data_IF_287826241799
#
_entry.id   IF_287826241799
#
_cell.length_a   1.000
_cell.length_b   1.000
_cell.length_c   1.000
_cell.angle_alpha   90.00
_cell.angle_beta   90.00
_cell.angle_gamma   90.00
#
_symmetry.space_group_name_H-M   'P 1'
#
loop_
_entity.id
_entity.type
_entity.pdbx_description
1 polymer ?
#
# COMPACT_ATOMS: atom_id res chain seq x y z
N UNK A 1 -6.94 19.15 -37.93
CA UNK A 1 -6.65 18.00 -38.47
C UNK A 1 -7.33 16.81 -38.35
N UNK A 2 -8.56 16.77 -39.39
CA UNK A 2 -9.59 15.85 -38.78
C UNK A 2 -9.29 14.29 -39.26
N UNK A 3 -9.42 13.72 -38.01
CA UNK A 3 -9.24 12.12 -38.21
C UNK A 3 -10.00 11.47 -39.59
N UNK A 4 -9.78 10.59 -40.19
CA UNK A 4 -11.04 10.02 -40.90
C UNK A 4 -11.54 9.27 -39.99
N UNK A 5 -13.24 8.92 -40.38
CA UNK A 5 -14.02 7.76 -39.45
C UNK A 5 -13.24 6.48 -40.35
N UNK A 6 -13.62 5.87 -39.50
CA UNK A 6 -12.91 3.99 -39.88
C UNK A 6 -14.10 3.94 -40.23
N UNK A 7 -13.79 2.89 -41.94
CA UNK A 7 -15.60 2.66 -42.27
C UNK A 7 -15.83 1.51 -41.95
N UNK A 8 -17.40 1.06 -41.71
CA UNK A 8 -18.28 -0.10 -41.50
C UNK A 8 -18.96 -0.30 -40.22
N UNK A 9 -19.27 0.72 -39.76
CA UNK A 9 -20.02 0.92 -38.31
C UNK A 9 -21.28 1.74 -38.92
N UNK A 10 -22.53 0.60 -38.98
CA UNK A 10 -23.94 0.97 -39.19
C UNK A 10 -24.23 2.31 -38.46
N UNK A 11 -24.21 3.47 -38.73
CA UNK A 11 -25.29 4.58 -38.28
C UNK A 11 -26.17 4.63 -37.67
N UNK A 12 -26.86 4.34 -36.95
CA UNK A 12 -28.22 4.32 -35.86
C UNK A 12 -27.66 5.84 -35.16
N UNK A 13 -28.44 6.94 -36.08
CA UNK A 13 -28.08 8.54 -35.28
C UNK A 13 -29.92 8.02 -34.81
N UNK A 14 -29.41 7.96 -32.99
CA UNK A 14 -30.47 8.85 -32.38
C UNK A 14 -30.08 8.01 -30.96
N UNK A 15 -29.26 8.23 -30.22
CA UNK A 15 -29.75 7.90 -28.73
C UNK A 15 -28.26 9.00 -27.99
N UNK A 16 -28.32 10.21 -27.91
CA UNK A 16 -27.29 10.51 -26.56
C UNK A 16 -27.42 9.91 -25.15
N UNK A 17 -27.76 8.89 -25.07
CA UNK A 17 -27.62 7.71 -23.42
C UNK A 17 -26.28 7.93 -23.12
N UNK A 18 -26.25 8.19 -21.60
CA UNK A 18 -25.00 8.68 -21.16
C UNK A 18 -23.69 7.42 -21.44
N UNK A 19 -22.54 7.93 -22.35
CA UNK A 19 -21.42 7.17 -23.25
C UNK A 19 -21.11 5.76 -22.05
N UNK A 20 -21.33 6.22 -20.55
CA UNK A 20 -20.96 4.39 -20.29
C UNK A 20 -22.03 3.26 -20.79
N UNK A 21 -23.61 3.53 -20.99
CA UNK A 21 -24.18 2.55 -20.92
C UNK A 21 -23.97 1.42 -22.34
N UNK A 22 -23.50 2.09 -23.14
CA UNK A 22 -22.90 1.81 -24.63
C UNK A 22 -21.79 0.98 -24.42
N UNK A 23 -21.23 0.68 -23.31
CA UNK A 23 -19.76 0.44 -23.24
C UNK A 23 -20.16 -0.69 -22.07
N UNK A 24 -20.84 -0.65 -21.42
CA UNK A 24 -21.65 -1.75 -20.95
C UNK A 24 -22.30 -2.94 -21.18
N UNK A 25 -23.08 -2.40 -22.36
CA UNK A 25 -23.91 -3.35 -22.75
C UNK A 25 -23.16 -4.03 -24.41
N UNK A 26 -21.95 -3.26 -24.69
CA UNK A 26 -21.18 -4.05 -25.41
C UNK A 26 -20.05 -5.00 -25.21
N UNK A 27 -19.69 -5.14 -23.71
CA UNK A 27 -18.71 -5.31 -23.34
C UNK A 27 -19.54 -7.05 -22.29
N UNK A 28 -20.71 -6.45 -21.74
CA UNK A 28 -21.80 -7.56 -21.53
C UNK A 28 -22.42 -8.79 -22.64
N UNK A 29 -22.84 -8.27 -23.71
CA UNK A 29 -23.30 -8.70 -24.83
C UNK A 29 -22.15 -10.27 -25.06
N UNK A 30 -21.24 -9.83 -25.10
CA UNK A 30 -19.29 -10.19 -25.69
C UNK A 30 -19.28 -11.24 -24.76
N UNK A 31 -19.35 -10.92 -23.12
CA UNK A 31 -19.57 -12.13 -22.35
C UNK A 31 -20.54 -13.05 -22.19
N UNK A 32 -21.96 -12.48 -22.60
CA UNK A 32 -23.00 -13.55 -22.98
C UNK A 32 -23.01 -14.63 -24.13
N UNK A 33 -22.37 -14.05 -24.63
CA UNK A 33 -21.84 -15.48 -26.00
C UNK A 33 -20.96 -15.66 -26.15
N UNK A 34 -19.75 -15.67 -24.94
CA UNK A 34 -18.65 -16.63 -24.56
C UNK A 34 -19.38 -17.79 -23.37
N UNK A 35 -20.76 -17.25 -22.58
CA UNK A 35 -21.27 -18.57 -22.14
C UNK A 35 -20.83 -17.28 -20.59
N UNK A 36 -20.52 -16.60 -20.28
CA UNK A 36 -19.94 -16.15 -18.67
C UNK A 36 -21.36 -15.19 -18.69
N UNK A 37 -21.28 -14.59 -17.24
CA UNK A 37 -22.45 -13.81 -17.02
C UNK A 37 -22.34 -12.22 -17.50
N UNK A 38 -23.45 -11.47 -17.80
CA UNK A 38 -23.26 -10.30 -18.20
C UNK A 38 -22.95 -9.31 -17.86
N UNK A 39 -22.98 -9.39 -16.22
CA UNK A 39 -21.98 -8.05 -15.71
C UNK A 39 -20.72 -8.97 -14.94
N UNK A 40 -20.53 -10.04 -15.84
CA UNK A 40 -18.94 -10.57 -15.12
C UNK A 40 -18.87 -11.18 -13.72
N UNK A 41 -20.00 -11.41 -12.88
CA UNK A 41 -20.22 -11.88 -12.04
C UNK A 41 -20.22 -13.23 -12.29
N UNK A 42 -19.13 -14.08 -10.72
CA UNK A 42 -19.40 -15.45 -11.19
C UNK A 42 -19.19 -16.11 -9.97
N UNK A 43 -19.82 -17.37 -10.14
CA UNK A 43 -19.91 -18.12 -8.32
C UNK A 43 -18.37 -18.48 -8.31
N UNK A 44 -17.79 -18.26 -7.44
CA UNK A 44 -16.79 -18.71 -6.47
C UNK A 44 -16.89 -19.67 -5.84
N UNK A 45 -15.90 -20.45 -4.91
CA UNK A 45 -15.99 -21.55 -4.21
C UNK A 45 -14.77 -21.12 -3.51
N UNK A 46 -15.30 -21.28 -1.42
CA UNK A 46 -13.87 -20.98 -0.75
C UNK A 46 -12.68 -21.73 -0.62
N UNK A 47 -11.97 -21.32 -0.69
CA UNK A 47 -10.58 -22.07 -0.92
C UNK A 47 -10.22 -22.77 0.24
N UNK A 48 -10.90 -22.32 1.59
CA UNK A 48 -10.89 -22.80 3.02
C UNK A 48 -11.69 -24.07 3.07
N UNK A 49 -12.74 -23.67 2.78
CA UNK A 49 -13.98 -24.54 3.05
C UNK A 49 -15.06 -25.28 1.86
N UNK A 50 -14.49 -25.08 0.92
CA UNK A 50 -14.41 -25.64 -0.39
C UNK A 50 -16.22 -25.38 -0.58
N UNK A 51 -17.25 -25.19 0.03
CA UNK A 51 -17.94 -24.42 -0.38
C UNK A 51 -18.36 -23.50 -1.22
N UNK A 52 -19.64 -23.43 -2.02
CA UNK A 52 -19.81 -22.14 -2.37
C UNK A 52 -19.99 -20.86 -1.73
N UNK A 53 -19.77 -19.83 -2.50
CA UNK A 53 -19.32 -18.56 -1.34
C UNK A 53 -21.49 -17.95 -1.58
N UNK A 54 -21.47 -17.25 -0.68
CA UNK A 54 -22.76 -16.69 -0.62
C UNK A 54 -23.66 -15.22 -2.24
N UNK A 55 -22.88 -14.85 -2.18
CA UNK A 55 -22.63 -13.37 -3.44
C UNK A 55 -21.56 -13.87 -4.38
N UNK A 56 -21.98 -13.88 -5.64
CA UNK A 56 -21.07 -14.16 -6.94
C UNK A 56 -20.09 -12.78 -6.84
N UNK A 57 -19.01 -12.71 -7.29
CA UNK A 57 -17.71 -12.56 -7.33
C UNK A 57 -17.44 -11.70 -8.60
N UNK A 58 -17.60 -10.39 -8.41
CA UNK A 58 -17.24 -9.70 -9.80
C UNK A 58 -15.30 -9.96 -10.57
N UNK A 59 -15.09 -10.82 -11.65
CA UNK A 59 -14.05 -11.15 -12.06
C UNK A 59 -13.93 -10.43 -13.27
N UNK A 60 -12.51 -10.04 -13.52
CA UNK A 60 -11.75 -9.49 -14.70
C UNK A 60 -10.92 -9.53 -15.38
N UNK A 61 -10.65 -9.54 -16.41
CA UNK A 61 -8.97 -9.30 -16.64
C UNK A 61 -8.58 -7.41 -16.20
N UNK A 62 -7.53 -7.15 -16.05
CA UNK A 62 -6.96 -5.96 -15.92
C UNK A 62 -5.39 -5.92 -15.69
N UNK A 63 -5.11 -4.78 -16.72
CA UNK A 63 -3.60 -4.59 -16.11
C UNK A 63 -2.92 -4.24 -15.18
N UNK A 64 -2.37 -4.93 -14.87
CA UNK A 64 -1.66 -4.31 -13.56
C UNK A 64 -0.09 -3.89 -13.82
N UNK A 65 0.23 -2.40 -12.97
CA UNK A 65 1.26 -2.12 -12.85
C UNK A 65 2.35 -1.86 -11.80
N UNK A 66 3.13 -2.90 -11.55
CA UNK A 66 4.52 -3.35 -10.47
C UNK A 66 4.84 -1.49 -10.04
N UNK A 67 4.89 -1.09 -9.14
CA UNK A 67 5.34 0.04 -8.21
C UNK A 67 6.90 -0.43 -7.96
N UNK A 68 8.02 0.27 -8.21
CA UNK A 68 9.38 0.57 -8.11
C UNK A 68 9.93 -0.02 -6.48
N UNK A 69 9.04 0.19 -5.35
CA UNK A 69 9.49 0.58 -4.04
C UNK A 69 9.28 -0.58 -3.36
N UNK A 70 10.30 -1.07 -3.32
CA UNK A 70 9.80 -3.11 -2.49
C UNK A 70 9.73 -2.50 -1.20
N UNK A 71 8.93 -3.03 -0.14
CA UNK A 71 9.37 -2.92 1.18
C UNK A 71 10.29 -3.71 1.87
N UNK A 72 10.95 -4.59 1.16
CA UNK A 72 12.78 -5.20 1.82
C UNK A 72 13.83 -3.88 1.79
N UNK A 73 13.70 -2.67 1.08
CA UNK A 73 14.53 -1.34 1.15
C UNK A 73 13.87 -1.04 2.02
N UNK A 74 13.01 -0.93 2.68
CA UNK A 74 12.90 -0.36 4.22
C UNK A 74 13.17 -0.64 5.65
N UNK A 75 13.35 -2.10 5.80
CA UNK A 75 13.74 -2.60 6.89
C UNK A 75 15.23 -1.79 7.49
N UNK A 76 14.86 -1.84 8.57
CA UNK A 76 15.99 -0.84 9.35
C UNK A 76 16.24 -1.90 11.34
N UNK A 77 17.03 -1.65 11.19
CA UNK A 77 17.73 -2.43 12.35
C UNK A 77 18.86 -2.21 13.42
N UNK A 78 18.59 -2.13 14.65
CA UNK A 78 20.43 -1.47 15.39
C UNK A 78 20.23 -1.95 16.77
N UNK A 79 21.19 -2.93 16.84
CA UNK A 79 21.40 -2.99 18.68
C UNK A 79 22.77 -2.19 19.19
N UNK A 80 23.63 -2.24 18.70
CA UNK A 80 24.89 -1.27 18.93
C UNK A 80 25.18 -0.88 17.34
N UNK A 81 25.88 0.16 17.44
CA UNK A 81 26.65 0.71 16.25
C UNK A 81 27.51 2.38 16.25
N UNK A 82 27.72 2.97 15.56
CA UNK A 82 28.84 4.20 15.63
C UNK A 82 27.81 5.04 16.24
N UNK A 83 29.17 5.82 16.87
CA UNK A 83 28.31 7.13 17.39
C UNK A 83 28.50 8.25 16.73
N UNK A 84 28.17 9.39 17.05
CA UNK A 84 29.06 10.51 16.80
C UNK A 84 30.12 11.05 17.47
N UNK A 85 31.19 11.81 17.59
CA UNK A 85 31.91 12.61 17.99
C UNK A 85 31.44 13.37 18.96
N UNK A 86 31.09 14.15 18.64
CA UNK A 86 30.57 15.32 19.25
C UNK A 86 29.46 14.98 20.65
N UNK A 87 28.23 14.77 19.72
CA UNK A 87 27.20 14.24 20.22
C UNK A 87 27.16 12.58 21.61
N UNK A 88 28.25 12.14 21.24
CA UNK A 88 28.28 10.59 21.30
C UNK A 88 26.89 9.87 20.94
N UNK A 89 26.08 10.44 20.02
CA UNK A 89 24.68 9.72 20.26
C UNK A 89 25.20 8.65 18.96
N UNK A 90 23.94 7.96 18.65
CA UNK A 90 24.13 7.25 17.14
C UNK A 90 23.82 8.05 15.94
N UNK A 91 24.78 7.90 15.09
CA UNK A 91 24.92 8.48 13.49
C UNK A 91 22.94 7.78 12.95
N UNK A 92 22.99 8.88 12.22
CA UNK A 92 22.10 8.56 11.15
C UNK A 92 22.49 8.24 10.04
N UNK A 93 21.20 7.07 9.69
CA UNK A 93 21.35 6.76 8.21
C UNK A 93 21.62 5.17 8.18
N UNK A 94 20.52 4.32 7.13
CA UNK A 94 20.96 3.33 7.24
C UNK A 94 21.84 2.44 6.49
N UNK A 95 22.63 3.02 5.53
CA UNK A 95 23.70 1.94 5.05
C UNK A 95 24.75 2.33 5.92
N UNK A 96 24.95 3.05 7.44
CA UNK A 96 25.75 3.05 8.43
C UNK A 96 25.52 2.35 9.67
N UNK A 97 24.18 1.56 9.47
CA UNK A 97 24.06 1.15 10.96
C UNK A 97 23.21 2.24 12.00
N UNK A 98 22.36 2.92 11.48
CA UNK A 98 22.19 4.32 12.24
C UNK A 98 20.84 3.98 13.44
N UNK A 99 21.00 4.98 14.29
CA UNK A 99 20.07 5.00 15.19
C UNK A 99 18.61 5.18 14.67
N UNK A 100 17.78 4.53 15.36
CA UNK A 100 16.20 5.34 15.24
C UNK A 100 16.18 6.34 15.99
N UNK A 101 15.61 7.66 15.48
CA UNK A 101 15.21 8.56 16.14
C UNK A 101 13.79 8.78 16.83
N UNK A 102 14.11 8.60 18.11
CA UNK A 102 12.63 8.87 19.18
C UNK A 102 12.86 10.63 18.94
N UNK A 103 11.20 11.18 18.65
CA UNK A 103 11.34 12.19 18.49
C UNK A 103 10.28 13.31 19.81
N UNK A 104 9.90 13.98 19.67
CA UNK A 104 9.36 14.89 21.20
C UNK A 104 8.03 14.00 20.98
N UNK A 105 7.63 14.05 19.79
CA UNK A 105 6.24 13.45 19.75
C UNK A 105 5.95 12.25 20.46
N UNK A 106 6.77 11.35 20.18
CA UNK A 106 7.18 10.02 21.09
C UNK A 106 7.47 10.35 22.57
N UNK A 107 8.51 11.37 23.00
CA UNK A 107 8.47 11.40 24.34
C UNK A 107 7.35 11.64 24.61
N UNK A 108 6.24 12.71 24.30
CA UNK A 108 5.52 13.19 25.14
C UNK A 108 4.50 11.80 25.35
N UNK A 109 4.26 10.98 24.45
CA UNK A 109 3.47 9.90 24.68
C UNK A 109 3.76 9.11 25.80
N UNK A 110 4.81 9.16 25.72
CA UNK A 110 5.72 7.82 26.91
C UNK A 110 5.44 9.18 28.16
N UNK A 111 5.68 9.90 28.20
CA UNK A 111 5.00 11.10 29.62
C UNK A 111 3.83 10.98 29.71
N UNK A 112 2.94 11.03 28.83
CA UNK A 112 1.43 10.73 29.05
C UNK A 112 1.25 9.16 29.47
N UNK A 113 1.89 8.42 29.13
CA UNK A 113 1.24 6.81 29.53
C UNK A 113 2.23 6.97 31.09
N UNK A 114 3.04 7.41 31.73
CA UNK A 114 3.69 7.85 33.29
C UNK A 114 4.57 6.59 32.79
N UNK A 115 5.12 6.40 32.08
CA UNK A 115 6.22 5.22 31.65
C UNK A 115 7.69 5.67 31.96
N UNK A 116 8.01 6.15 32.92
CA UNK A 116 9.26 7.19 33.45
C UNK A 116 10.59 6.11 32.97
N UNK A 117 10.25 4.96 33.11
CA UNK A 117 11.70 3.78 33.22
C UNK A 117 11.79 3.90 32.23
N UNK A 118 10.66 3.56 30.93
CA UNK A 118 11.33 3.37 29.40
C UNK A 118 11.67 5.25 28.60
N UNK A 119 10.94 6.04 29.60
CA UNK A 119 11.55 6.92 28.76
C UNK A 119 13.17 6.99 29.63
N UNK A 120 13.27 6.90 30.48
CA UNK A 120 14.95 7.16 30.81
C UNK A 120 15.69 6.04 29.95
N UNK A 121 15.28 4.79 29.73
CA UNK A 121 15.78 3.89 29.01
C UNK A 121 16.17 4.10 27.89
N UNK A 122 15.29 4.56 27.26
CA UNK A 122 15.28 5.23 25.91
C UNK A 122 16.41 6.81 25.44
N UNK A 123 16.31 7.31 26.06
CA UNK A 123 16.80 9.33 26.55
C UNK A 123 18.10 8.90 27.03
N UNK A 124 18.54 7.72 27.93
CA UNK A 124 19.79 8.05 28.42
C UNK A 124 20.31 6.81 28.11
N UNK A 125 20.05 5.55 28.86
CA UNK A 125 21.02 4.38 28.76
C UNK A 125 21.14 3.88 27.32
N UNK A 126 20.01 3.98 26.43
CA UNK A 126 20.39 3.37 24.92
C UNK A 126 21.06 4.50 23.63
N UNK A 127 21.58 5.45 24.40
CA UNK A 127 21.46 6.46 23.65
C UNK A 127 22.91 7.31 24.12
N UNK A 128 22.89 7.45 24.95
CA UNK A 128 23.93 8.73 25.47
C UNK A 128 25.26 8.56 26.79
N UNK A 129 24.43 7.01 27.48
CA UNK A 129 25.27 7.36 28.71
C UNK A 129 26.23 7.31 28.88
N UNK A 130 26.59 8.20 30.05
CA UNK A 130 28.42 8.76 30.55
C UNK A 130 28.33 8.68 32.06
N UNK A 131 29.04 8.04 33.03
CA UNK A 131 29.30 8.30 33.98
C UNK A 131 30.14 9.00 34.54
N UNK A 132 30.41 10.41 35.07
CA UNK A 132 31.41 11.15 35.39
C UNK A 132 32.22 10.87 36.72
N UNK A 133 33.26 11.34 37.33
CA UNK A 133 33.83 11.34 38.78
C UNK A 133 33.20 13.25 38.51
N UNK A 134 32.46 13.19 39.81
CA UNK A 134 32.54 15.06 40.51
C UNK A 134 32.67 14.99 41.76
#
# INVERSE_FOLDING_TARGET
MGGQKRPGVPLDEEDKGDEWDDSIDYFGKALTQAGFEYYGTEPMYSGLFGGLMEADIFIGIVYYQRLRHMVSDKAQVRATGPVDMNTRQPVKGRKRHGGIRLGEMERDSLIAHGAAFCLHDRLMHCSDEHKTNV
#
